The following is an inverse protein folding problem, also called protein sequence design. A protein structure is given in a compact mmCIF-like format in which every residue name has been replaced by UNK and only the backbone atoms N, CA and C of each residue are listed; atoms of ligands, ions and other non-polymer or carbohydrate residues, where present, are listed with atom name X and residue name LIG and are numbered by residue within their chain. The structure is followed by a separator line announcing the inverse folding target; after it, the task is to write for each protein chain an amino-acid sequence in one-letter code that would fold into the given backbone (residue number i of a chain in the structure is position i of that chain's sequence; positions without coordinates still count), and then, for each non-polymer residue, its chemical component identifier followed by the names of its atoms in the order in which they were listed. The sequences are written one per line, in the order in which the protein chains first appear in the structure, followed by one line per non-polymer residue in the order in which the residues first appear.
data_IF_316262219908
#
_entry.id   IF_316262219908
#
_cell.length_a   1.000
_cell.length_b   1.000
_cell.length_c   1.000
_cell.angle_alpha   90.00
_cell.angle_beta   90.00
_cell.angle_gamma   90.00
#
_symmetry.space_group_name_H-M   'P 1'
#
loop_
_entity.id
_entity.type
_entity.pdbx_description
1 polymer ?
#
# COMPACT_ATOMS: atom_id res chain seq x y z
N UNK A 1 2.77 12.92 2.05
CA UNK A 1 2.93 11.78 0.73
C UNK A 1 1.36 12.00 0.94
N UNK A 2 1.22 11.97 -0.37
CA UNK A 2 -1.09 11.56 -0.44
C UNK A 2 -1.15 10.68 0.11
N UNK A 3 -0.87 9.20 -0.14
CA UNK A 3 -1.24 8.09 0.21
C UNK A 3 -1.49 8.13 2.41
N UNK A 4 -0.66 8.78 2.58
CA UNK A 4 -0.41 9.14 4.28
C UNK A 4 -1.56 10.01 5.16
N UNK A 5 -2.15 10.12 4.05
CA UNK A 5 -3.12 11.62 4.70
C UNK A 5 -4.36 11.17 4.79
N UNK A 6 -5.64 11.41 5.41
CA UNK A 6 -6.52 11.05 5.73
C UNK A 6 -7.40 10.63 4.25
N UNK A 7 -8.20 10.00 3.92
CA UNK A 7 -8.60 9.21 2.78
C UNK A 7 -7.42 9.05 1.58
N UNK A 8 -6.37 9.18 1.90
CA UNK A 8 -5.40 8.68 1.17
C UNK A 8 -5.33 7.26 0.23
N UNK A 9 -5.67 6.34 0.67
CA UNK A 9 -6.19 5.10 0.79
C UNK A 9 -7.74 4.87 0.32
N UNK A 10 -8.71 5.35 1.69
CA UNK A 10 -9.66 5.18 1.16
C UNK A 10 -11.12 6.00 0.16
N UNK A 11 -10.17 7.35 0.00
CA UNK A 11 -10.50 7.95 -0.95
C UNK A 11 -10.18 8.25 -2.55
N UNK A 12 -9.37 6.81 -2.38
CA UNK A 12 -8.36 6.76 -3.97
C UNK A 12 -8.93 5.62 -4.31
N UNK A 13 -9.98 5.39 -5.31
CA UNK A 13 -10.58 4.19 -6.21
C UNK A 13 -8.98 3.25 -6.66
N UNK A 14 -7.66 3.79 -7.06
CA UNK A 14 -6.88 3.00 -7.27
C UNK A 14 -5.99 2.28 -6.73
N UNK A 15 -6.03 2.82 -5.20
CA UNK A 15 -5.30 1.93 -4.16
C UNK A 15 -6.29 1.65 -2.85
N UNK A 16 -7.16 2.15 -2.94
CA UNK A 16 -8.44 1.62 -1.95
C UNK A 16 -8.34 0.09 -1.75
N UNK A 17 -8.23 -0.41 -0.65
CA UNK A 17 -8.31 -1.79 -0.43
C UNK A 17 -9.45 -1.90 0.17
N UNK A 18 -10.23 -3.23 -0.52
CA UNK A 18 -11.43 -3.96 -0.34
C UNK A 18 -10.83 -4.96 0.58
N UNK A 19 -11.98 -5.87 0.64
CA UNK A 19 -11.79 -7.39 0.88
C UNK A 19 -10.88 -8.17 -0.17
N UNK A 20 -10.56 -9.35 0.37
CA UNK A 20 -10.07 -10.41 -0.98
C UNK A 20 -11.27 -11.03 -1.51
N UNK A 21 -11.36 -10.94 -2.90
CA UNK A 21 -12.64 -11.45 -4.16
C UNK A 21 -13.27 -12.08 -3.41
N UNK A 22 -13.46 -13.35 -2.75
CA UNK A 22 -13.97 -14.30 -2.31
C UNK A 22 -14.97 -13.99 -1.19
N UNK A 23 -14.05 -13.03 -0.40
CA UNK A 23 -14.75 -12.37 0.85
C UNK A 23 -15.71 -11.10 0.67
N UNK A 24 -15.98 -10.83 -0.42
CA UNK A 24 -16.84 -9.47 -0.94
C UNK A 24 -17.93 -10.42 -1.34
N UNK A 25 -17.93 -11.97 -1.74
CA UNK A 25 -19.36 -11.96 -1.44
C UNK A 25 -19.73 -12.41 -0.50
N UNK A 26 -18.56 -12.82 0.55
CA UNK A 26 -19.62 -12.92 1.83
C UNK A 26 -19.97 -11.98 2.39
N UNK A 27 -18.90 -10.55 2.00
CA UNK A 27 -19.38 -9.47 2.79
C UNK A 27 -20.93 -8.83 2.23
N UNK A 28 -21.08 -9.65 0.78
CA UNK A 28 -22.45 -8.98 0.07
C UNK A 28 -23.91 -9.67 1.00
N UNK A 29 -23.41 -11.03 1.12
CA UNK A 29 -24.46 -11.45 1.75
C UNK A 29 -24.91 -10.94 3.09
N UNK A 30 -23.43 -11.04 3.89
CA UNK A 30 -23.76 -10.08 5.50
C UNK A 30 -24.43 -8.78 5.27
N UNK A 31 -24.02 -8.19 4.26
CA UNK A 31 -24.43 -6.97 4.06
C UNK A 31 -26.40 -6.71 3.84
N UNK A 32 -26.93 -7.80 3.19
CA UNK A 32 -28.55 -8.29 2.97
C UNK A 32 -29.10 -8.76 4.21
N UNK A 33 -28.05 -9.56 5.25
CA UNK A 33 -28.23 -9.62 6.50
C UNK A 33 -28.27 -8.46 7.73
N UNK A 34 -28.13 -7.21 7.35
CA UNK A 34 -28.18 -6.19 8.22
C UNK A 34 -26.70 -6.10 9.04
N UNK A 35 -25.63 -7.12 8.25
CA UNK A 35 -24.15 -6.79 9.23
C UNK A 35 -23.39 -5.73 8.24
N UNK A 36 -23.89 -5.14 7.35
CA UNK A 36 -23.19 -4.02 6.22
C UNK A 36 -22.73 -3.35 7.33
N UNK A 37 -22.73 -2.72 7.93
CA UNK A 37 -22.21 -1.26 9.03
C UNK A 37 -20.67 -2.20 9.59
N UNK A 38 -20.76 -3.41 9.90
CA UNK A 38 -19.43 -3.88 10.25
C UNK A 38 -18.34 -4.16 9.33
N UNK A 39 -18.88 -4.60 8.27
CA UNK A 39 -18.29 -4.43 7.02
C UNK A 39 -17.55 -3.27 6.46
N UNK A 40 -18.18 -2.51 6.44
CA UNK A 40 -18.00 -1.04 6.44
C UNK A 40 -16.65 -0.42 7.60
N UNK A 41 -16.91 -0.89 8.53
CA UNK A 41 -15.78 -0.30 9.38
C UNK A 41 -14.45 -1.01 9.59
N UNK A 42 -14.73 -2.36 9.07
CA UNK A 42 -13.72 -3.35 8.84
C UNK A 42 -12.83 -2.71 7.22
N UNK A 43 -13.69 -1.88 6.12
CA UNK A 43 -12.91 -1.65 4.69
C UNK A 43 -12.43 0.12 5.91
N UNK A 44 -13.05 0.59 6.68
CA UNK A 44 -12.42 1.87 6.46
C UNK A 44 -11.32 1.49 7.78
N UNK A 45 -11.21 0.59 8.25
CA UNK A 45 -9.90 0.53 9.18
C UNK A 45 -8.63 -0.20 8.83
N UNK A 46 -8.81 -1.11 7.78
CA UNK A 46 -7.61 -1.29 6.89
C UNK A 46 -7.42 -0.12 6.10
N UNK A 47 -8.15 0.61 5.47
CA UNK A 47 -7.91 1.92 5.05
C UNK A 47 -6.93 2.67 5.45
N UNK A 48 -7.25 2.91 6.59
CA UNK A 48 -6.61 4.06 8.10
C UNK A 48 -5.47 3.17 8.14
N UNK A 49 -5.20 1.81 8.10
CA UNK A 49 -3.78 1.43 8.54
C UNK A 49 -2.71 1.71 7.67
N UNK A 50 -3.17 1.44 6.29
CA UNK A 50 -2.40 1.83 5.50
C UNK A 50 -2.02 2.92 5.19
N UNK A 51 -2.90 3.97 5.54
CA UNK A 51 -2.53 5.72 5.55
C UNK A 51 -1.45 5.76 7.10
N UNK A 52 -2.29 5.07 7.70
CA UNK A 52 -0.74 5.25 9.00
C UNK A 52 0.37 4.60 9.14
N UNK A 53 0.69 3.77 7.49
CA UNK A 53 2.04 2.74 8.11
C UNK A 53 2.85 3.75 7.09
N UNK A 54 2.37 3.95 5.42
CA UNK A 54 2.83 4.82 4.75
C UNK A 54 4.07 5.79 4.81
N UNK A 55 3.79 6.92 6.07
CA UNK A 55 5.00 7.66 5.84
C UNK A 55 6.04 7.25 6.91
N UNK A 56 5.97 6.23 7.25
CA UNK A 56 7.12 5.26 8.53
C UNK A 56 8.06 4.62 7.06
N UNK A 57 7.76 4.64 5.83
CA UNK A 57 8.29 4.32 5.27
C UNK A 57 9.35 5.66 4.60
N UNK A 58 9.28 6.32 4.62
CA UNK A 58 10.07 7.70 4.02
C UNK A 58 11.56 7.56 3.83
N UNK A 59 11.62 7.01 5.61
CA UNK A 59 13.27 6.94 5.09
C UNK A 59 14.35 6.14 4.82
N UNK A 60 13.27 4.88 4.37
CA UNK A 60 13.78 3.68 3.94
C UNK A 60 13.72 4.13 2.16
N UNK A 61 12.78 4.91 1.44
CA UNK A 61 12.65 5.38 0.63
C UNK A 61 13.64 6.49 0.34
N UNK A 62 13.83 7.27 0.73
CA UNK A 62 15.09 8.46 1.17
C UNK A 62 16.80 7.56 1.02
N UNK A 63 16.68 6.58 2.16
CA UNK A 63 17.98 5.79 2.08
C UNK A 63 18.08 5.01 0.80
N UNK A 64 17.40 4.55 0.17
CA UNK A 64 17.10 3.91 -1.42
C UNK A 64 18.03 4.66 -2.33
N UNK A 65 17.63 5.78 -2.03
CA UNK A 65 17.74 7.06 -3.35
C UNK A 65 19.65 7.15 -3.00
N UNK A 66 19.39 7.54 -1.08
CA UNK A 66 20.93 8.08 -0.88
C UNK A 66 22.25 7.05 -1.46
N UNK A 67 21.81 5.32 -0.86
CA UNK A 67 22.78 4.59 -1.07
C UNK A 67 22.61 3.95 -3.11
N UNK A 68 22.21 4.99 -3.87
CA UNK A 68 22.27 4.43 -5.70
C UNK A 68 23.42 4.15 -5.93
N UNK A 69 23.98 3.01 -6.46
CA UNK A 69 25.20 2.90 -6.92
C UNK A 69 25.01 3.80 -8.36
N UNK A 70 25.83 3.60 -9.39
CA UNK A 70 26.11 4.34 -10.76
C UNK A 70 25.77 3.37 -11.22
N UNK A 71 25.64 1.83 -11.45
CA UNK A 71 24.86 0.78 -12.05
C UNK A 71 23.32 0.94 -11.75
N UNK A 72 22.93 1.48 -10.34
CA UNK A 72 21.47 1.17 -10.60
C UNK A 72 20.71 2.81 -10.99
N UNK A 73 21.76 3.37 -11.48
CA UNK A 73 21.34 4.73 -12.17
C UNK A 73 21.29 4.37 -13.77
N UNK A 74 22.24 3.79 -14.01
CA UNK A 74 22.19 3.59 -16.02
C UNK A 74 21.22 2.27 -16.11
N UNK A 75 21.31 1.72 -15.18
CA UNK A 75 19.68 0.72 -15.26
C UNK A 75 18.45 1.72 -15.15
N UNK A 76 18.17 2.56 -14.22
CA UNK A 76 17.32 3.30 -14.42
C UNK A 76 17.25 3.95 -15.42
N UNK A 77 18.24 4.73 -16.39
CA UNK A 77 17.88 5.46 -17.25
C UNK A 77 17.91 4.57 -18.79
N UNK A 78 18.26 3.24 -18.61
CA UNK A 78 18.16 2.90 -19.98
C UNK A 78 16.64 1.75 -19.94
N UNK A 79 16.09 2.06 -18.40
CA UNK A 79 15.16 0.90 -18.32
C UNK A 79 13.94 1.85 -19.29
N UNK A 80 12.90 0.74 -19.02
CA UNK A 80 11.05 1.63 -19.46
C UNK A 80 10.63 2.69 -18.43
N UNK A 81 9.54 2.74 -18.76
CA UNK A 81 8.48 3.94 -17.94
C UNK A 81 8.57 3.19 -16.67
N UNK A 82 9.05 2.26 -15.82
CA UNK A 82 8.85 1.36 -14.39
C UNK A 82 9.92 1.38 -14.05
N UNK A 83 11.31 1.91 -14.76
CA UNK A 83 12.46 0.88 -13.96
C UNK A 83 12.82 1.61 -12.40
N UNK A 84 12.19 3.21 -12.35
CA UNK A 84 12.27 3.27 -10.98
C UNK A 84 11.47 3.02 -9.94
N UNK A 85 10.28 2.72 -10.30
CA UNK A 85 9.83 2.22 -9.28
C UNK A 85 9.80 0.73 -8.86
N UNK A 86 10.33 -0.21 -10.19
CA UNK A 86 11.10 -1.48 -9.90
C UNK A 86 12.53 -1.35 -9.01
N UNK A 87 13.06 -0.35 -9.19
CA UNK A 87 14.54 -0.07 -8.23
C UNK A 87 14.00 0.11 -6.88
N UNK A 88 12.85 0.75 -6.73
CA UNK A 88 12.11 0.96 -5.03
C UNK A 88 11.84 -0.30 -4.55
N UNK A 89 10.87 -0.63 -5.60
CA UNK A 89 10.74 -2.31 -4.81
C UNK A 89 11.73 -3.24 -4.25
N UNK A 90 12.11 -3.63 -5.85
CA UNK A 90 13.64 -4.25 -5.46
C UNK A 90 14.19 -3.76 -4.25
N UNK A 91 14.58 -2.54 -3.54
CA UNK A 91 15.42 -2.43 -2.54
C UNK A 91 14.92 -1.98 -1.11
N UNK A 92 13.32 -2.00 -1.46
CA UNK A 92 12.61 -1.26 -0.41
C UNK A 92 11.32 -2.30 -0.04
N UNK A 93 10.67 -2.75 -0.50
CA UNK A 93 9.47 -3.54 -0.48
C UNK A 93 9.66 -4.84 0.61
N UNK A 94 10.85 -5.35 0.49
CA UNK A 94 10.58 -6.21 2.22
C UNK A 94 10.84 -5.35 3.27
N UNK A 95 11.65 -4.40 3.39
CA UNK A 95 11.76 -3.66 5.04
C UNK A 95 10.69 -2.59 4.91
N UNK A 96 10.26 -2.29 3.78
CA UNK A 96 8.80 -1.37 4.64
C UNK A 96 7.62 -2.80 5.10
N UNK A 97 7.96 -4.03 4.28
CA UNK A 97 6.63 -5.07 4.89
C UNK A 97 6.61 -5.31 6.12
N UNK A 98 8.10 -5.02 6.72
CA UNK A 98 8.75 -5.35 8.27
C UNK A 98 8.23 -4.37 9.07
N UNK A 99 8.31 -3.12 8.29
CA UNK A 99 8.15 -2.01 9.46
C UNK A 99 6.68 -1.43 9.24
N UNK A 100 5.51 -1.62 8.03
CA UNK A 100 4.28 -1.60 8.44
C UNK A 100 3.33 -2.61 9.06
N UNK A 101 4.15 -3.93 9.17
CA UNK A 101 3.12 -5.39 9.56
C UNK A 101 2.55 -5.13 11.12
N UNK A 102 3.52 -4.49 12.05
CA UNK A 102 3.12 -3.91 13.47
C UNK A 102 2.20 -2.90 13.78
N UNK A 103 2.25 -1.54 12.41
CA UNK A 103 1.59 -0.60 12.76
C UNK A 103 0.11 -0.90 12.12
N UNK A 104 -0.24 -1.87 11.25
CA UNK A 104 -1.13 -2.30 10.35
C UNK A 104 -1.66 -3.25 11.14
N UNK A 105 -1.31 -4.36 12.07
CA UNK A 105 -1.73 -5.06 13.04
C UNK A 105 -2.43 -4.45 13.94
N UNK A 106 -1.72 -3.84 15.02
CA UNK A 106 -2.11 -2.95 15.71
C UNK A 106 -3.47 -2.38 15.35
N UNK A 107 -3.93 -1.50 14.11
CA UNK A 107 -4.52 -0.57 13.89
C UNK A 107 -5.90 -1.47 13.43
N UNK A 108 -5.64 -2.93 12.85
CA UNK A 108 -6.87 -3.68 12.52
C UNK A 108 -7.17 -4.43 13.97
N UNK A 109 -6.23 -4.86 14.45
CA UNK A 109 -6.89 -5.86 16.06
C UNK A 109 -7.99 -4.97 16.64
N UNK A 110 -7.81 -3.24 16.59
CA UNK A 110 -9.05 -2.57 16.96
C UNK A 110 -10.51 -2.58 16.66
N UNK A 111 -10.53 -3.19 15.62
CA UNK A 111 -11.68 -3.46 15.47
C UNK A 111 -12.58 -4.49 15.59
N UNK A 112 -12.04 -5.45 16.17
CA UNK A 112 -12.22 -6.52 16.75
C UNK A 112 -12.59 -7.74 15.78
N UNK A 113 -12.37 -7.71 14.22
CA UNK A 113 -12.94 -8.79 13.38
C UNK A 113 -11.77 -9.57 12.85
N UNK A 114 -10.63 -8.97 13.27
CA UNK A 114 -9.21 -9.71 12.81
C UNK A 114 -9.68 -11.43 12.84
N UNK A 115 -9.64 -11.24 13.93
CA UNK A 115 -9.69 -13.20 14.83
C UNK A 115 -10.17 -14.03 14.28
N UNK A 116 -11.76 -13.48 13.17
CA UNK A 116 -12.74 -13.61 12.40
C UNK A 116 -12.12 -13.76 11.37
N UNK A 117 -11.80 -13.17 10.43
CA UNK A 117 -11.40 -12.97 9.01
C UNK A 117 -9.56 -13.60 9.19
N UNK A 118 -8.64 -13.93 10.08
CA UNK A 118 -8.08 -14.62 10.00
C UNK A 118 -8.49 -16.25 10.53
N UNK A 119 -9.40 -16.61 11.16
CA UNK A 119 -10.28 -17.95 11.01
C UNK A 119 -10.88 -18.51 10.17
N UNK A 120 -11.26 -17.54 9.37
CA UNK A 120 -11.82 -17.81 7.68
C UNK A 120 -11.07 -18.02 6.99
N UNK A 121 -10.27 -17.31 6.80
CA UNK A 121 -9.34 -17.08 5.49
C UNK A 121 -8.34 -18.35 5.60
N UNK A 122 -7.92 -18.29 6.79
CA UNK A 122 -6.95 -19.82 7.30
C UNK A 122 -8.06 -21.00 6.54
N UNK A 123 -8.42 -20.94 6.70
CA UNK A 123 -9.32 -22.81 6.14
C UNK A 123 -9.65 -22.20 4.94
N UNK A 124 -10.05 -20.99 4.15
CA UNK A 124 -9.85 -21.13 3.22
C UNK A 124 -8.53 -21.26 2.29
N UNK A 125 -7.48 -21.07 2.91
CA UNK A 125 -5.85 -20.90 2.56
C UNK A 125 -5.49 -22.74 2.26
N UNK A 126 -6.21 -23.10 3.65
CA UNK A 126 -5.75 -24.92 3.52
C UNK A 126 -6.78 -25.52 2.27
N UNK A 127 -7.84 -24.85 1.64
CA UNK A 127 -8.41 -25.16 0.48
C UNK A 127 -8.11 -24.86 -0.83
N UNK A 128 -6.83 -23.81 -0.75
CA UNK A 128 -6.05 -23.77 -1.87
C UNK A 128 -6.78 -22.67 -2.57
N UNK A 129 -7.65 -21.36 -1.88
CA UNK A 129 -9.14 -20.94 -2.31
C UNK A 129 -8.29 -19.55 -1.76
N UNK A 130 -7.13 -19.70 -1.29
CA UNK A 130 -6.45 -18.27 -1.26
C UNK A 130 -4.82 -18.27 -0.91
N UNK A 131 -4.14 -17.00 -1.17
CA UNK A 131 -2.63 -17.18 -1.25
C UNK A 131 -2.53 -17.39 0.28
N UNK A 132 -1.31 -18.00 0.50
CA UNK A 132 -1.07 -17.79 2.42
C UNK A 132 -0.97 -16.38 3.36
N UNK A 133 -0.30 -15.35 2.51
CA UNK A 133 -0.01 -13.97 2.95
C UNK A 133 -1.56 -13.33 2.71
N UNK A 134 -2.71 -14.16 2.02
CA UNK A 134 -4.08 -13.01 2.08
C UNK A 134 -4.88 -14.12 3.51
N UNK A 135 -4.24 -15.05 4.01
CA UNK A 135 -5.12 -15.87 5.08
C UNK A 135 -4.81 -14.85 6.44
N UNK A 136 -3.58 -14.37 6.50
CA UNK A 136 -3.65 -12.88 7.61
C UNK A 136 -3.86 -11.67 7.23
N UNK A 137 -5.13 -10.88 8.06
CA UNK A 137 -5.52 -10.02 7.68
C UNK A 137 -4.48 -8.42 7.37
N UNK A 138 -3.05 -8.57 8.64
CA UNK A 138 -2.27 -8.08 8.31
C UNK A 138 -1.32 -8.00 7.67
N UNK A 139 -0.73 -9.03 7.11
CA UNK A 139 -0.12 -9.36 5.90
C UNK A 139 -0.84 -8.88 4.72
N UNK A 140 -2.07 -9.24 4.38
CA UNK A 140 -2.95 -8.95 2.95
C UNK A 140 -3.23 -7.48 2.95
N UNK A 141 -3.23 -6.58 4.21
CA UNK A 141 -3.12 -5.09 4.06
C UNK A 141 -2.03 -4.56 3.88
N UNK A 142 -0.74 -5.44 4.69
CA UNK A 142 0.73 -4.69 4.59
C UNK A 142 0.67 -4.90 3.02
N UNK A 143 0.57 -5.85 2.65
CA UNK A 143 0.97 -6.26 1.04
C UNK A 143 0.35 -5.23 -0.02
N UNK A 144 -1.12 -5.38 0.51
CA UNK A 144 -1.77 -4.34 -0.17
C UNK A 144 -1.56 -2.84 -0.36
N UNK A 145 -1.16 -2.07 0.74
CA UNK A 145 -0.30 -1.12 1.45
C UNK A 145 1.11 -0.61 0.26
N UNK A 146 1.96 -1.79 0.40
CA UNK A 146 2.74 -2.09 -0.64
C UNK A 146 2.14 -1.90 -2.22
N UNK A 147 1.61 -2.28 -2.29
CA UNK A 147 0.88 -2.81 -3.89
C UNK A 147 0.99 -1.02 -4.75
N UNK A 148 -0.20 -0.88 -3.74
CA UNK A 148 -0.40 1.08 -3.50
C UNK A 148 0.10 2.03 -3.88
N UNK A 149 1.62 1.87 -2.54
CA UNK A 149 2.60 2.91 -2.85
C UNK A 149 3.24 2.83 -4.03
N UNK A 150 3.66 1.39 -4.40
CA UNK A 150 4.46 1.32 -6.02
C UNK A 150 3.45 1.89 -6.87
N UNK A 151 2.17 1.67 -6.65
CA UNK A 151 1.22 1.97 -7.99
C UNK A 151 1.62 3.53 -8.14
N UNK A 152 1.35 4.18 -6.94
CA UNK A 152 2.00 5.83 -7.14
C UNK A 152 2.76 6.26 -7.57
N UNK A 153 3.89 5.60 -7.08
CA UNK A 153 5.26 5.50 -7.47
C UNK A 153 5.80 5.61 -9.13
N UNK A 154 4.69 4.30 -9.25
CA UNK A 154 5.04 4.50 -11.04
C UNK A 154 4.20 5.27 -12.06
N UNK A 155 2.96 5.95 -11.32
CA UNK A 155 2.26 6.64 -11.62
C UNK A 155 3.21 8.32 -11.77
N UNK A 156 3.41 8.39 -10.76
CA UNK A 156 4.73 9.87 -10.72
C UNK A 156 6.05 9.58 -11.68
N UNK A 157 6.61 8.18 -11.45
CA UNK A 157 7.45 8.44 -12.55
C UNK A 157 7.11 8.55 -14.32
N UNK A 158 5.66 7.69 -14.63
CA UNK A 158 5.90 7.75 -15.70
C UNK A 158 5.23 9.42 -16.33
N UNK A 159 4.58 10.47 -15.22
CA UNK A 159 4.40 11.45 -14.97
C UNK A 159 5.66 12.14 -15.54
N UNK A 160 6.72 11.98 -15.09
CA UNK A 160 7.72 13.07 -15.08
C UNK A 160 8.38 12.85 -16.07
N UNK A 161 8.40 11.24 -16.61
CA UNK A 161 8.94 10.98 -18.30
C UNK A 161 8.26 11.39 -18.82
N UNK A 162 6.87 11.73 -19.01
CA UNK A 162 5.95 12.73 -20.18
C UNK A 162 6.45 14.18 -19.87
N UNK A 163 6.37 14.39 -19.11
CA UNK A 163 6.92 15.83 -19.19
C UNK A 163 7.55 16.21 -18.10
N UNK A 164 9.13 16.21 -18.24
CA UNK A 164 9.96 16.14 -17.46
C UNK A 164 10.69 17.92 -17.18
N UNK A 165 10.24 19.04 -17.88
CA UNK A 165 10.53 20.16 -17.42
C UNK A 165 9.14 20.59 -16.32
N UNK A 166 8.67 20.51 -16.59
CA UNK A 166 7.01 20.28 -15.64
C UNK A 166 6.95 19.99 -14.42
N UNK A 167 7.62 18.41 -13.79
CA UNK A 167 8.17 17.82 -12.79
C UNK A 167 9.03 17.77 -12.26
N UNK A 168 10.05 19.09 -12.80
CA UNK A 168 11.46 19.13 -11.95
C UNK A 168 10.79 20.23 -11.57
N UNK A 169 9.93 21.65 -11.85
CA UNK A 169 9.58 22.67 -10.83
C UNK A 169 8.59 22.44 -9.92
N UNK A 170 7.69 21.45 -10.18
CA UNK A 170 6.86 20.66 -9.21
C UNK A 170 7.17 20.19 -8.08
N UNK A 171 8.21 19.25 -8.11
CA UNK A 171 9.20 18.50 -7.44
C UNK A 171 9.48 19.19 -6.54
N UNK A 172 10.61 20.26 -6.66
CA UNK A 172 11.44 21.54 -6.22
C UNK A 172 10.40 22.18 -5.51
N UNK A 173 9.29 22.42 -6.24
CA UNK A 173 8.24 23.02 -5.11
C UNK A 173 7.48 22.20 -3.82
N UNK A 174 7.34 21.01 -4.42
CA UNK A 174 6.74 20.29 -3.33
C UNK A 174 7.80 19.83 -2.17
N UNK A 175 9.07 19.67 -2.72
CA UNK A 175 9.94 19.40 -1.58
C UNK A 175 10.92 20.55 -0.75
N UNK A 176 10.48 21.64 -1.62
CA UNK A 176 11.37 22.63 -0.43
C UNK A 176 10.49 23.76 -0.48
N UNK A 177 8.83 23.84 -0.71
CA UNK A 177 7.97 24.51 -0.45
C UNK A 177 7.57 24.40 1.06
N UNK A 178 8.21 23.21 1.80
CA UNK A 178 7.53 22.92 2.67
C UNK A 178 8.50 23.04 3.91
N UNK A 179 9.93 23.29 3.72
CA UNK A 179 10.76 23.87 4.43
C UNK A 179 10.69 24.88 5.07
N UNK A 180 9.51 25.90 5.12
CA UNK A 180 9.23 26.87 5.73
C UNK A 180 8.52 27.37 6.86
#
# INVERSE_FOLDING_TARGET
SLLGRNDGFLGNPKVRIGLPGYLEDAAKVMKSLGQGKRIDELVLSINRAAEAAVPMGKDLLVGAVQNMTVTDAKNILAGGDTSVTTFFADKTRAPLGQRFLPVVNEATEKVGLTQKYNAFAGKAASFGLLKPEEANLAQYVTGKTLDGLYLMIGEEERRIRQNPAGAGSAIVRKVFGTLR
#
